data_IF_166793768801
#
_entry.id   IF_166793768801
#
_cell.length_a   1.000
_cell.length_b   1.000
_cell.length_c   1.000
_cell.angle_alpha   90.00
_cell.angle_beta   90.00
_cell.angle_gamma   90.00
#
_symmetry.space_group_name_H-M   'P 1'
#
loop_
_entity.id
_entity.type
_entity.pdbx_description
1 polymer ?
#
# COMPACT_ATOMS: atom_id res chain seq x y z
N UNK A 1 -42.93 -38.48 42.58
CA UNK A 1 -41.90 -37.25 42.35
C UNK A 1 -41.00 -37.41 40.74
N UNK A 2 -42.27 -36.60 40.54
CA UNK A 2 -41.28 -36.13 39.00
C UNK A 2 -39.56 -35.18 39.07
N UNK A 3 -38.86 -35.92 38.71
CA UNK A 3 -37.54 -35.10 38.20
C UNK A 3 -37.73 -34.48 37.10
N UNK A 4 -38.06 -33.36 36.70
CA UNK A 4 -37.58 -32.76 35.30
C UNK A 4 -35.85 -32.46 35.75
N UNK A 5 -35.37 -32.90 34.17
CA UNK A 5 -33.61 -32.70 33.68
C UNK A 5 -33.97 -31.62 33.19
N UNK A 6 -33.51 -30.46 33.80
CA UNK A 6 -32.61 -29.66 33.03
C UNK A 6 -31.52 -29.32 32.20
N UNK A 7 -32.03 -29.66 30.98
CA UNK A 7 -30.63 -29.76 30.51
C UNK A 7 -30.17 -27.88 30.05
N UNK A 8 -28.77 -28.12 30.29
CA UNK A 8 -28.59 -26.41 29.92
C UNK A 8 -27.98 -26.65 28.84
N UNK A 9 -28.46 -26.09 27.87
CA UNK A 9 -27.75 -25.92 25.83
C UNK A 9 -27.05 -24.64 26.05
N UNK A 10 -25.89 -24.86 26.32
CA UNK A 10 -24.61 -23.70 26.42
C UNK A 10 -24.26 -23.98 24.32
N UNK A 11 -25.18 -22.35 24.22
CA UNK A 11 -25.00 -22.23 23.09
C UNK A 11 -23.56 -21.78 22.73
N UNK A 12 -22.38 -22.49 21.82
CA UNK A 12 -21.19 -21.53 21.66
C UNK A 12 -21.40 -20.80 20.38
N UNK A 13 -21.50 -19.49 20.28
CA UNK A 13 -21.09 -18.92 19.25
C UNK A 13 -19.96 -18.76 18.94
N UNK A 14 -19.54 -19.60 17.71
CA UNK A 14 -18.17 -19.36 16.44
C UNK A 14 -18.86 -17.94 15.60
N UNK A 15 -17.67 -17.35 16.08
CA UNK A 15 -17.74 -15.74 15.73
C UNK A 15 -16.54 -15.94 14.72
N UNK A 16 -17.33 -15.30 13.41
CA UNK A 16 -16.67 -15.69 11.95
C UNK A 16 -15.32 -14.44 12.06
N UNK A 17 -14.08 -14.19 11.77
CA UNK A 17 -13.16 -13.70 11.93
C UNK A 17 -13.83 -12.26 11.36
N UNK A 18 -13.68 -11.15 11.78
CA UNK A 18 -14.19 -10.02 11.14
C UNK A 18 -13.49 -9.41 9.99
N UNK A 19 -13.64 -8.28 8.99
CA UNK A 19 -12.69 -7.60 8.13
C UNK A 19 -11.59 -6.45 8.68
N UNK A 20 -11.71 -6.23 9.74
CA UNK A 20 -10.60 -5.58 10.59
C UNK A 20 -9.89 -6.43 11.41
N UNK A 21 -10.24 -7.70 11.62
CA UNK A 21 -8.78 -8.82 12.55
C UNK A 21 -8.22 -8.88 11.19
N UNK A 22 -8.84 -8.93 9.91
CA UNK A 22 -7.82 -9.85 8.66
C UNK A 22 -7.03 -8.73 8.61
N UNK A 23 -7.25 -7.60 8.21
CA UNK A 23 -6.01 -6.35 7.83
C UNK A 23 -5.46 -5.84 8.91
N UNK A 24 -5.56 -6.68 10.44
CA UNK A 24 -4.47 -6.43 11.38
C UNK A 24 -3.46 -7.19 11.28
N UNK A 25 -4.02 -8.49 10.88
CA UNK A 25 -3.26 -10.16 10.74
C UNK A 25 -1.86 -9.63 9.25
N UNK A 26 -2.62 -9.01 8.43
CA UNK A 26 -1.83 -8.62 7.22
C UNK A 26 -0.52 -7.72 7.62
N UNK A 27 -1.31 -6.68 8.53
CA UNK A 27 -0.34 -5.43 8.83
C UNK A 27 0.67 -5.81 10.07
N UNK A 28 0.61 -6.94 9.90
CA UNK A 28 0.98 -7.39 11.47
C UNK A 28 2.41 -8.11 11.26
N UNK A 29 2.22 -8.68 9.48
CA UNK A 29 3.35 -9.69 8.89
C UNK A 29 4.43 -8.50 9.22
N UNK A 30 5.70 -9.45 9.74
CA UNK A 30 7.27 -9.26 9.44
C UNK A 30 7.60 -8.30 8.17
N UNK A 31 7.68 -7.11 8.07
CA UNK A 31 8.84 -6.82 6.76
C UNK A 31 9.98 -6.36 7.32
N UNK A 32 11.10 -6.37 6.14
CA UNK A 32 12.30 -5.31 6.56
C UNK A 32 12.11 -4.01 7.07
N UNK A 33 12.75 -4.12 8.07
CA UNK A 33 13.00 -2.40 8.45
C UNK A 33 13.44 -1.61 7.72
N UNK A 34 14.80 -2.34 6.97
CA UNK A 34 15.40 -1.22 5.41
C UNK A 34 15.37 -2.32 4.55
N UNK A 35 15.31 -1.44 3.54
CA UNK A 35 15.50 -2.51 2.17
C UNK A 35 16.00 -1.49 1.04
N UNK A 36 16.87 -2.16 -0.30
CA UNK A 36 17.61 -1.40 -0.86
C UNK A 36 16.93 -2.65 -2.23
N UNK A 37 17.27 -2.02 -3.32
CA UNK A 37 16.96 -2.78 -4.58
C UNK A 37 16.80 -1.64 -6.01
N UNK A 38 16.90 -2.67 -6.89
CA UNK A 38 16.82 -2.01 -8.15
C UNK A 38 15.64 -2.73 -9.09
N UNK A 39 14.79 -1.63 -9.55
CA UNK A 39 13.69 -2.47 -10.01
C UNK A 39 13.69 -2.15 -11.32
N UNK A 40 13.18 -3.00 -12.34
CA UNK A 40 12.84 -2.72 -13.77
C UNK A 40 11.32 -2.64 -14.48
N UNK A 41 10.80 -1.57 -14.08
CA UNK A 41 9.34 -0.81 -14.56
C UNK A 41 9.21 -0.88 -16.08
N UNK A 42 8.40 -1.42 -16.31
CA UNK A 42 8.25 -1.66 -18.05
C UNK A 42 6.48 -0.91 -17.81
N UNK A 43 6.59 0.26 -18.44
CA UNK A 43 5.19 0.97 -18.96
C UNK A 43 4.72 0.60 -20.46
N UNK A 44 3.69 0.12 -20.53
CA UNK A 44 3.06 -0.63 -21.84
C UNK A 44 1.96 0.58 -22.11
N UNK A 45 1.83 1.42 -22.88
CA UNK A 45 0.21 2.34 -23.30
C UNK A 45 -0.44 0.75 -24.37
N UNK A 46 -1.11 2.06 -24.64
CA UNK A 46 -3.02 1.56 -24.77
C UNK A 46 -2.35 1.03 -26.78
N UNK A 47 -1.44 1.56 -26.85
CA UNK A 47 -1.12 1.31 -28.45
C UNK A 47 0.45 0.29 -28.40
N UNK A 48 0.66 -0.72 -27.33
CA UNK A 48 1.49 -0.86 -26.62
C UNK A 48 3.09 -0.79 -27.00
N UNK A 49 3.17 0.43 -26.63
CA UNK A 49 4.70 0.61 -27.09
C UNK A 49 4.98 0.98 -25.40
N UNK A 50 6.09 0.52 -25.48
CA UNK A 50 6.94 0.48 -24.01
C UNK A 50 8.04 1.39 -23.78
N UNK A 51 7.51 2.02 -22.42
CA UNK A 51 8.86 2.59 -21.63
C UNK A 51 9.79 1.79 -20.57
N UNK A 52 10.75 1.49 -20.21
CA UNK A 52 11.36 0.81 -19.69
C UNK A 52 12.65 2.02 -18.17
N UNK A 53 12.17 1.75 -17.12
CA UNK A 53 12.81 2.21 -15.93
C UNK A 53 13.75 1.63 -15.70
N UNK A 54 15.04 2.05 -15.19
CA UNK A 54 15.70 1.34 -14.41
C UNK A 54 15.83 2.26 -12.81
N UNK A 55 15.31 2.07 -11.66
CA UNK A 55 15.18 2.65 -10.68
C UNK A 55 15.75 2.04 -9.62
N UNK A 56 17.04 2.59 -9.00
CA UNK A 56 17.35 2.06 -7.88
C UNK A 56 16.66 2.78 -6.39
N UNK A 57 16.33 2.14 -5.79
CA UNK A 57 15.63 2.26 -4.46
C UNK A 57 16.23 2.08 -3.07
N UNK A 58 15.95 2.96 -2.13
CA UNK A 58 16.10 2.26 -0.75
C UNK A 58 14.63 2.91 0.27
N UNK A 59 14.67 2.26 1.30
CA UNK A 59 13.63 2.32 2.17
C UNK A 59 14.32 2.26 3.31
N UNK A 60 13.96 2.66 4.13
CA UNK A 60 13.62 2.76 5.61
C UNK A 60 12.71 3.00 6.75
N UNK A 61 13.09 2.17 8.25
CA UNK A 61 11.71 2.71 9.22
C UNK A 61 10.72 2.06 8.81
N UNK A 62 10.63 0.41 7.72
CA UNK A 62 9.52 0.06 8.03
C UNK A 62 8.57 0.84 6.07
N UNK A 63 9.69 0.93 5.69
CA UNK A 63 9.19 2.28 4.30
C UNK A 63 8.64 3.41 4.48
N UNK A 64 8.59 3.93 5.62
CA UNK A 64 8.32 5.70 6.03
C UNK A 64 8.77 6.09 5.38
N UNK A 65 10.43 5.89 5.25
CA UNK A 65 11.52 7.42 4.67
C UNK A 65 11.88 6.02 3.10
N UNK A 66 11.71 6.68 2.11
CA UNK A 66 12.07 5.90 0.95
C UNK A 66 12.39 6.97 -0.28
N UNK A 67 13.95 6.79 -0.97
CA UNK A 67 14.13 7.36 -1.93
C UNK A 67 14.36 6.57 -3.27
N UNK A 68 13.85 7.14 -4.17
CA UNK A 68 14.10 6.33 -5.82
C UNK A 68 15.34 7.44 -6.39
N UNK A 69 15.87 6.56 -6.82
CA UNK A 69 16.88 7.14 -8.10
C UNK A 69 16.74 6.68 -9.53
N UNK A 70 16.04 7.25 -10.76
CA UNK A 70 15.77 6.77 -11.83
C UNK A 70 17.17 6.64 -12.99
N UNK A 71 17.93 5.69 -13.20
CA UNK A 71 18.73 5.05 -13.35
C UNK A 71 19.04 5.15 -15.29
N UNK A 72 18.11 5.19 -15.60
CA UNK A 72 17.32 5.12 -16.79
C UNK A 72 16.72 5.12 -17.60
N UNK A 73 15.66 5.54 -18.55
CA UNK A 73 16.46 5.74 -19.62
C UNK A 73 17.54 7.11 -19.52
N UNK A 74 18.29 7.50 -20.45
CA UNK A 74 18.92 8.97 -20.61
C UNK A 74 17.80 10.31 -20.34
N UNK A 75 16.56 10.15 -20.54
CA UNK A 75 15.92 11.24 -20.87
C UNK A 75 15.17 11.56 -18.77
N UNK A 76 15.55 10.13 -18.26
CA UNK A 76 15.02 10.45 -16.75
C UNK A 76 16.28 10.54 -15.69
N UNK A 77 17.22 10.13 -16.53
CA UNK A 77 18.36 9.63 -15.51
C UNK A 77 19.39 10.92 -14.67
N UNK A 78 19.04 10.41 -13.36
CA UNK A 78 19.24 11.57 -12.52
C UNK A 78 17.63 11.81 -11.92
N UNK A 79 16.84 12.12 -12.26
CA UNK A 79 15.36 12.42 -11.49
C UNK A 79 15.48 11.43 -10.25
N UNK A 80 14.88 12.07 -9.30
CA UNK A 80 15.10 11.52 -8.25
C UNK A 80 13.40 11.35 -7.13
N UNK A 81 13.03 10.69 -6.58
CA UNK A 81 12.02 10.79 -5.51
C UNK A 81 12.49 10.46 -4.36
N UNK A 82 11.96 11.73 -3.26
CA UNK A 82 12.00 11.17 -1.74
C UNK A 82 10.56 11.34 -1.58
N UNK A 83 10.07 10.28 -0.42
CA UNK A 83 8.97 10.11 0.08
C UNK A 83 9.42 10.36 1.84
N UNK A 84 8.82 10.64 2.69
CA UNK A 84 8.98 10.66 4.43
C UNK A 84 7.31 10.48 4.79
N UNK A 85 7.02 9.79 5.30
CA UNK A 85 5.92 9.74 6.22
C UNK A 85 6.53 10.55 7.41
N UNK A 86 4.67 11.16 7.82
CA UNK A 86 5.02 11.35 9.08
C UNK A 86 3.43 11.22 10.04
N UNK A 87 3.40 11.29 11.65
CA UNK A 87 3.00 11.12 12.02
C UNK A 87 2.10 12.52 12.29
N UNK A 88 0.65 12.97 12.39
CA UNK A 88 0.27 14.23 12.75
C UNK A 88 0.18 14.96 12.01
N UNK A 89 1.28 15.10 11.15
CA UNK A 89 1.18 15.52 9.68
C UNK A 89 1.22 15.41 8.46
N UNK A 90 1.02 16.42 7.19
CA UNK A 90 1.38 15.88 5.59
C UNK A 90 2.77 15.45 5.64
N UNK A 91 2.75 14.27 4.80
CA UNK A 91 3.81 13.54 4.30
C UNK A 91 4.97 14.34 3.74
N UNK A 92 5.75 14.29 3.33
CA UNK A 92 6.76 15.45 2.81
C UNK A 92 7.28 14.26 1.36
N UNK A 93 6.60 14.88 0.29
CA UNK A 93 7.12 13.95 -0.99
C UNK A 93 7.49 15.14 -2.38
N UNK A 94 8.65 14.72 -2.53
CA UNK A 94 9.36 16.12 -3.23
C UNK A 94 9.75 14.83 -4.36
N UNK A 95 10.31 15.88 -5.46
CA UNK A 95 10.76 15.29 -6.85
C UNK A 95 11.98 16.08 -6.94
N UNK A 96 13.33 15.26 -7.27
CA UNK A 96 14.36 16.44 -8.19
C UNK A 96 14.45 15.73 -9.41
N UNK A 97 14.50 17.00 -10.19
CA UNK A 97 14.43 17.14 -11.79
C UNK A 97 15.67 17.85 -11.75
N UNK A 98 16.37 17.17 -12.76
CA UNK A 98 17.65 17.99 -12.84
C UNK A 98 18.40 18.82 -14.32
N UNK A 99 16.93 18.00 -15.38
CA UNK A 99 17.14 18.90 -16.43
C UNK A 99 16.91 20.60 -16.18
N UNK A 100 16.14 20.96 -15.18
CA UNK A 100 15.44 21.82 -14.54
C UNK A 100 16.28 22.49 -13.09
N UNK A 101 17.23 21.69 -12.85
CA UNK A 101 18.29 21.29 -11.37
C UNK A 101 17.41 22.22 -10.25
N UNK A 102 15.78 20.84 -9.91
CA UNK A 102 14.79 21.82 -9.63
C UNK A 102 14.45 20.77 -8.41
N UNK A 103 13.58 21.46 -7.63
CA UNK A 103 13.31 20.55 -6.51
C UNK A 103 12.03 20.54 -6.58
N UNK A 104 10.74 19.49 -6.69
CA UNK A 104 9.39 20.22 -6.68
C UNK A 104 8.79 19.41 -5.59
N UNK A 105 8.01 20.03 -4.85
CA UNK A 105 6.95 18.86 -3.49
C UNK A 105 6.08 18.90 -4.37
N UNK A 106 5.71 17.95 -3.85
CA UNK A 106 4.36 16.83 -4.34
C UNK A 106 3.10 17.33 -3.11
N UNK A 107 2.09 17.70 -3.74
CA UNK A 107 1.42 18.11 -2.19
C UNK A 107 0.10 17.01 -2.08
N UNK A 108 -0.21 16.90 -0.66
CA UNK A 108 -1.17 15.77 0.06
C UNK A 108 -2.24 15.61 -0.92
N UNK A 109 -2.79 16.70 -1.94
CA UNK A 109 -4.03 16.81 -2.33
C UNK A 109 -3.35 16.30 -4.00
N UNK A 110 -2.33 16.03 -4.43
CA UNK A 110 -1.89 15.05 -5.32
C UNK A 110 -1.29 14.02 -5.29
N UNK A 111 -1.88 12.75 -4.40
CA UNK A 111 -1.34 11.56 -3.67
C UNK A 111 -1.97 10.52 -4.56
N UNK A 112 -3.26 11.23 -5.19
CA UNK A 112 -4.04 10.05 -5.97
C UNK A 112 -3.10 10.49 -7.69
N UNK A 113 -2.64 11.05 -7.75
CA UNK A 113 -2.13 11.43 -8.89
C UNK A 113 -1.09 10.25 -9.59
N UNK A 114 -1.08 9.92 -10.93
CA UNK A 114 -0.01 9.28 -11.47
C UNK A 114 1.59 9.47 -11.06
N UNK A 115 2.28 8.43 -10.04
CA UNK A 115 3.24 8.57 -10.31
C UNK A 115 4.52 8.33 -11.48
N UNK A 116 5.16 8.83 -12.17
CA UNK A 116 5.82 9.00 -13.47
C UNK A 116 5.03 8.34 -14.76
N UNK A 117 3.12 8.60 -14.84
CA UNK A 117 2.62 7.82 -15.66
C UNK A 117 2.55 6.87 -15.54
N UNK A 118 2.82 6.25 -14.73
CA UNK A 118 2.65 4.81 -14.26
C UNK A 118 0.96 4.81 -13.87
N UNK A 119 0.49 3.17 -13.64
CA UNK A 119 -0.92 2.85 -13.28
C UNK A 119 -0.45 3.11 -11.68
N UNK A 120 0.69 3.23 -11.01
CA UNK A 120 0.92 3.58 -9.46
C UNK A 120 0.46 4.80 -9.08
N UNK A 121 -0.50 5.17 -8.49
CA UNK A 121 -0.35 6.71 -8.01
C UNK A 121 0.76 7.03 -6.74
N UNK A 122 1.15 8.19 -6.11
CA UNK A 122 2.01 8.49 -5.01
C UNK A 122 1.80 7.67 -3.93
N UNK A 123 0.22 7.42 -3.66
CA UNK A 123 -0.08 7.17 -2.33
C UNK A 123 0.41 5.54 -2.29
N UNK A 124 0.50 4.79 -3.70
CA UNK A 124 0.93 3.50 -3.65
C UNK A 124 2.36 3.06 -2.98
N UNK A 125 3.32 4.39 -3.09
CA UNK A 125 4.06 4.50 -2.75
C UNK A 125 4.16 4.58 -0.87
N UNK A 126 3.35 4.71 -0.26
CA UNK A 126 2.84 4.92 1.26
C UNK A 126 2.48 3.54 1.61
N UNK A 127 2.96 3.88 3.13
CA UNK A 127 2.43 3.02 4.19
C UNK A 127 0.94 2.81 4.32
N UNK A 128 -0.27 2.37 4.06
CA UNK A 128 -1.70 2.71 4.27
C UNK A 128 -1.64 1.99 6.44
N UNK A 129 -2.39 3.34 6.82
CA UNK A 129 -2.83 3.17 7.58
C UNK A 129 -4.13 2.63 8.63
N UNK A 130 -4.27 1.51 9.01
CA UNK A 130 -5.16 0.78 9.55
C UNK A 130 -6.65 1.48 9.87
N UNK A 131 -5.86 2.64 10.56
CA UNK A 131 -7.20 3.83 11.35
C UNK A 131 -7.83 4.66 10.06
N UNK A 132 -7.56 4.76 8.83
CA UNK A 132 -8.09 5.64 8.16
C UNK A 132 -9.22 5.17 6.93
N UNK A 133 -9.21 3.72 7.35
CA UNK A 133 -10.34 2.62 6.11
C UNK A 133 -11.50 2.12 7.33
N UNK A 134 -12.40 1.84 6.71
CA UNK A 134 -13.63 0.69 7.37
C UNK A 134 -13.31 -0.76 6.74
N UNK A 135 -13.58 -1.39 7.21
CA UNK A 135 -13.45 -3.15 6.74
C UNK A 135 -14.64 -4.02 6.54
N UNK A 136 -15.12 -4.38 5.59
CA UNK A 136 -16.11 -5.19 5.56
C UNK A 136 -15.64 -6.77 4.97
N UNK A 137 -15.67 -7.87 5.67
CA UNK A 137 -15.46 -8.77 4.71
C UNK A 137 -16.65 -9.52 4.54
N UNK A 138 -16.07 -10.13 2.80
CA UNK A 138 -16.84 -10.48 1.91
C UNK A 138 -16.76 -12.19 1.91
N UNK A 139 -17.62 -12.63 1.20
CA UNK A 139 -17.27 -14.64 0.90
C UNK A 139 -16.06 -14.73 0.38
N UNK A 140 -15.15 -15.77 1.02
CA UNK A 140 -13.70 -16.17 0.87
C UNK A 140 -13.86 -16.49 -0.65
N UNK A 141 -13.08 -16.26 -1.20
CA UNK A 141 -13.14 -16.95 -2.77
C UNK A 141 -11.60 -17.83 -2.63
N UNK A 142 -11.67 -18.78 -3.72
CA UNK A 142 -10.32 -19.80 -4.19
C UNK A 142 -9.58 -18.71 -5.76
N UNK A 143 -8.48 -18.60 -5.25
CA UNK A 143 -7.36 -18.03 -6.19
C UNK A 143 -6.40 -19.11 -6.60
N UNK A 144 -6.17 -19.18 -7.48
CA UNK A 144 -5.31 -20.46 -7.75
C UNK A 144 -5.13 -21.34 -7.11
N UNK A 145 -6.28 -22.22 -6.68
CA UNK A 145 -6.43 -22.93 -6.12
C UNK A 145 -5.88 -23.06 -4.04
N UNK A 146 -5.87 -21.37 -4.13
CA UNK A 146 -5.59 -21.29 -2.49
C UNK A 146 -7.25 -20.22 -2.18
N UNK A 147 -7.31 -20.63 -0.79
CA UNK A 147 -8.54 -20.19 -0.40
C UNK A 147 -7.62 -18.50 0.25
N UNK A 148 -8.55 -18.04 0.13
CA UNK A 148 -8.56 -16.26 0.08
C UNK A 148 -9.49 -15.78 0.82
N UNK A 149 -9.09 -14.81 1.61
CA UNK A 149 -10.14 -14.03 2.34
C UNK A 149 -10.08 -13.05 1.63
N UNK A 150 -11.98 -12.08 1.30
CA UNK A 150 -12.20 -11.25 0.44
C UNK A 150 -12.39 -10.01 1.57
N UNK A 151 -12.16 -8.78 1.16
CA UNK A 151 -12.11 -7.41 1.91
C UNK A 151 -12.58 -6.26 1.22
N UNK A 152 -13.31 -5.98 1.09
CA UNK A 152 -13.94 -4.27 1.49
C UNK A 152 -13.35 -3.56 1.93
N UNK A 153 -12.53 -2.85 1.49
CA UNK A 153 -11.32 -1.65 2.24
C UNK A 153 -12.64 -0.21 1.39
N UNK A 154 -12.95 0.14 2.29
CA UNK A 154 -13.62 1.99 2.08
C UNK A 154 -12.61 3.33 2.80
N UNK A 155 -11.98 3.92 2.38
CA UNK A 155 -11.86 4.75 3.03
C UNK A 155 -12.51 5.88 3.78
N UNK A 156 -12.27 6.53 5.35
CA UNK A 156 -13.03 7.14 6.17
C UNK A 156 -13.27 8.77 5.51
N UNK A 157 -14.14 9.10 5.40
CA UNK A 157 -14.37 10.87 5.17
C UNK A 157 -13.41 11.53 5.87
N UNK A 158 -12.55 11.87 5.02
CA UNK A 158 -11.48 12.85 5.95
C UNK A 158 -10.16 12.40 5.90
N UNK A 159 -10.15 10.79 6.03
CA UNK A 159 -8.49 10.37 5.63
C UNK A 159 -8.09 10.83 4.37
#
# INVERSE_FOLDING_TARGET
MKKYLLFNFLIFFSYAQSGIEIAKMVDLRKIPKDQSNITKMVLTNSKGKQRTNIVRSKSMDGNKKQIMWFMEPRDDKGVAFLKIENDGKDDEMRMWLPAFKKVRRISSKKRGDSFMGSDLSYEDLSNRKIADHDYSRLDDQTLNSKLCYVLEISPKKGA
#
